data_IF_122079195536
#
_entry.id   IF_122079195536
#
_cell.length_a   1.000
_cell.length_b   1.000
_cell.length_c   1.000
_cell.angle_alpha   90.00
_cell.angle_beta   90.00
_cell.angle_gamma   90.00
#
_symmetry.space_group_name_H-M   'P 1'
#
loop_
_entity.id
_entity.type
_entity.pdbx_description
1 polymer ?
#
# COMPACT_ATOMS: atom_id res chain seq x y z
N UNK A 1 -15.22 43.24 -23.45
CA UNK A 1 -13.88 42.74 -23.65
C UNK A 1 -13.71 41.28 -24.20
N UNK A 2 -13.19 41.09 -24.66
CA UNK A 2 -12.83 39.62 -25.78
C UNK A 2 -12.06 38.90 -24.93
N UNK A 3 -12.65 37.53 -24.07
CA UNK A 3 -11.80 37.05 -23.65
C UNK A 3 -11.02 36.02 -24.60
N UNK A 4 -9.65 36.59 -24.89
CA UNK A 4 -8.55 36.51 -25.83
C UNK A 4 -8.64 34.81 -25.84
N UNK A 5 -9.08 33.72 -26.89
CA UNK A 5 -8.66 32.63 -27.39
C UNK A 5 -7.94 32.01 -26.89
N UNK A 6 -6.47 32.33 -26.77
CA UNK A 6 -5.29 31.84 -26.39
C UNK A 6 -5.38 31.83 -24.36
N UNK A 7 -6.43 32.25 -23.50
CA UNK A 7 -6.59 32.85 -22.18
C UNK A 7 -7.44 31.26 -22.11
N UNK A 8 -8.57 30.90 -22.93
CA UNK A 8 -9.01 29.82 -22.32
C UNK A 8 -8.30 28.33 -22.90
N UNK A 9 -7.35 28.23 -23.64
CA UNK A 9 -6.63 27.33 -24.12
C UNK A 9 -6.07 27.08 -22.87
N UNK A 10 -4.82 27.73 -21.80
CA UNK A 10 -4.38 27.95 -20.86
C UNK A 10 -5.66 27.48 -19.55
N UNK A 11 -6.44 27.59 -19.45
CA UNK A 11 -7.71 27.08 -18.82
C UNK A 11 -7.76 25.50 -18.67
N UNK A 12 -8.03 25.07 -20.13
CA UNK A 12 -8.52 23.82 -20.26
C UNK A 12 -7.24 22.74 -19.98
N UNK A 13 -5.91 23.39 -19.85
CA UNK A 13 -4.77 22.63 -19.82
C UNK A 13 -4.62 22.55 -18.55
N UNK A 14 -4.98 23.56 -17.52
CA UNK A 14 -4.81 22.98 -15.74
C UNK A 14 -6.58 22.74 -15.67
N UNK A 15 -7.45 22.08 -16.45
CA UNK A 15 -8.32 20.86 -15.61
C UNK A 15 -8.04 20.05 -15.79
N UNK A 16 -7.15 19.56 -16.75
CA UNK A 16 -6.08 18.33 -17.31
C UNK A 16 -5.46 17.42 -16.13
N UNK A 17 -4.86 18.28 -14.68
CA UNK A 17 -4.75 17.76 -13.67
C UNK A 17 -4.81 17.10 -12.48
N UNK A 18 -6.38 17.41 -12.63
CA UNK A 18 -7.12 16.58 -11.12
C UNK A 18 -7.04 15.18 -11.84
N UNK A 19 -6.40 14.36 -11.32
CA UNK A 19 -5.76 12.73 -11.40
C UNK A 19 -6.98 12.01 -12.43
N UNK A 20 -6.79 11.62 -13.21
CA UNK A 20 -7.84 10.82 -14.06
C UNK A 20 -7.93 9.31 -13.05
N UNK A 21 -9.28 9.29 -12.47
CA UNK A 21 -9.46 8.09 -12.08
C UNK A 21 -9.28 6.88 -12.66
N UNK A 22 -8.87 5.75 -12.00
CA UNK A 22 -8.65 4.69 -12.69
C UNK A 22 -10.22 3.69 -12.40
N UNK A 23 -10.75 3.54 -13.66
CA UNK A 23 -12.62 3.11 -13.80
C UNK A 23 -13.11 2.15 -13.50
N UNK A 24 -11.65 1.02 -13.05
CA UNK A 24 -12.04 -0.43 -12.22
C UNK A 24 -12.16 -0.39 -10.99
N UNK A 25 -11.60 0.41 -10.13
CA UNK A 25 -10.94 0.28 -8.87
C UNK A 25 -11.62 2.01 -8.30
N UNK A 26 -12.20 3.19 -9.07
CA UNK A 26 -12.14 4.08 -8.71
C UNK A 26 -10.79 5.44 -7.75
N UNK A 27 -10.04 4.82 -8.14
CA UNK A 27 -8.74 5.33 -7.30
C UNK A 27 -7.62 6.14 -8.36
N UNK A 28 -7.39 7.20 -8.00
CA UNK A 28 -6.29 7.87 -9.08
C UNK A 28 -5.43 7.02 -9.86
N UNK A 29 -5.00 7.64 -10.68
CA UNK A 29 -4.30 6.67 -11.56
C UNK A 29 -2.39 6.80 -11.05
N UNK A 30 -2.27 8.09 -10.54
CA UNK A 30 -0.95 8.25 -9.78
C UNK A 30 -0.90 7.65 -8.56
N UNK A 31 -2.07 6.66 -7.76
CA UNK A 31 -1.79 6.29 -7.04
C UNK A 31 -0.80 4.66 -7.76
N UNK A 32 -1.18 4.25 -8.60
CA UNK A 32 -0.67 2.83 -9.23
C UNK A 32 0.39 2.84 -10.00
N UNK A 33 0.57 4.68 -10.52
CA UNK A 33 1.76 4.98 -11.06
C UNK A 33 2.71 5.03 -9.71
N UNK A 34 2.58 5.52 -9.07
CA UNK A 34 3.78 5.81 -7.90
C UNK A 34 4.18 4.32 -7.22
N UNK A 35 3.13 3.43 -6.98
CA UNK A 35 3.07 2.25 -6.19
C UNK A 35 3.97 1.31 -6.76
N UNK A 36 3.79 0.99 -8.70
CA UNK A 36 5.10 1.10 -9.60
C UNK A 36 6.11 1.24 -9.43
N UNK A 37 6.30 2.64 -9.67
CA UNK A 37 7.47 3.28 -9.69
C UNK A 37 8.12 2.73 -8.60
N UNK A 38 7.51 2.86 -7.58
CA UNK A 38 8.52 2.86 -6.33
C UNK A 38 8.80 1.02 -6.39
N UNK A 39 7.96 0.35 -6.91
CA UNK A 39 8.31 -0.78 -6.32
C UNK A 39 9.59 -1.16 -7.88
N UNK A 40 9.37 -0.66 -8.64
CA UNK A 40 10.48 -0.84 -9.68
C UNK A 40 11.89 -0.50 -9.13
N UNK A 41 11.51 0.80 -8.61
CA UNK A 41 12.81 1.41 -7.29
C UNK A 41 13.51 0.27 -6.62
N UNK A 42 12.73 -0.59 -5.74
CA UNK A 42 13.09 -1.02 -4.60
C UNK A 42 13.35 -2.50 -5.03
N UNK A 43 13.20 -3.05 -6.63
CA UNK A 43 13.71 -3.99 -6.95
C UNK A 43 15.13 -4.41 -7.63
N UNK A 44 14.89 -2.92 -8.77
CA UNK A 44 16.31 -2.41 -9.27
C UNK A 44 17.47 -2.15 -8.37
N UNK A 45 16.97 -1.75 -7.00
CA UNK A 45 18.19 -1.66 -5.77
C UNK A 45 18.83 -3.14 -4.81
N UNK A 46 17.34 -3.98 -5.55
CA UNK A 46 17.38 -5.04 -4.94
C UNK A 46 18.99 -6.01 -5.86
N UNK A 47 18.67 -5.93 -6.77
CA UNK A 47 19.62 -6.57 -7.92
C UNK A 47 21.31 -6.60 -8.01
N UNK A 48 21.83 -7.58 -8.29
CA UNK A 48 23.33 -7.43 -8.09
C UNK A 48 24.17 -6.11 -9.42
N UNK A 49 23.19 -6.71 -10.68
CA UNK A 49 23.20 -6.00 -11.81
C UNK A 49 21.97 -5.32 -12.21
N UNK A 50 21.67 -3.52 -11.43
CA UNK A 50 20.28 -3.27 -11.55
C UNK A 50 20.51 -3.13 -13.24
N UNK A 51 21.01 -2.04 -13.89
CA UNK A 51 21.39 -2.21 -15.47
C UNK A 51 20.74 -3.12 -16.21
N UNK A 52 20.63 -4.39 -15.71
CA UNK A 52 20.08 -5.40 -16.77
C UNK A 52 18.76 -5.98 -16.48
N UNK A 53 17.99 -5.23 -15.18
CA UNK A 53 16.82 -4.88 -15.03
C UNK A 53 15.78 -5.10 -16.72
N UNK A 54 14.97 -5.97 -16.53
CA UNK A 54 14.07 -5.84 -17.82
C UNK A 54 12.83 -6.31 -17.23
N UNK A 55 11.68 -4.98 -16.81
CA UNK A 55 10.42 -5.85 -16.17
C UNK A 55 9.46 -6.12 -17.91
N UNK A 56 9.04 -7.38 -17.54
CA UNK A 56 8.14 -8.34 -18.48
C UNK A 56 6.68 -7.88 -18.74
N UNK A 57 6.47 -7.41 -17.18
CA UNK A 57 4.86 -7.43 -17.30
C UNK A 57 4.70 -6.90 -15.77
N UNK A 58 3.60 -5.92 -15.16
CA UNK A 58 3.30 -5.54 -14.03
C UNK A 58 1.27 -5.94 -13.90
N UNK A 59 1.37 -6.59 -12.79
CA UNK A 59 0.09 -6.67 -12.22
C UNK A 59 -0.30 -6.04 -11.42
N UNK A 60 -1.22 -5.05 -11.24
CA UNK A 60 -1.49 -4.47 -10.15
C UNK A 60 -2.87 -4.92 -9.04
N UNK A 61 -3.28 -5.03 -8.00
CA UNK A 61 -4.18 -5.31 -7.63
C UNK A 61 -4.73 -4.42 -6.28
N UNK A 62 -6.06 -4.07 -6.07
CA UNK A 62 -6.58 -3.76 -4.98
C UNK A 62 -7.38 -4.39 -4.13
N UNK A 63 -7.61 -4.23 -2.98
CA UNK A 63 -8.29 -5.05 -1.80
C UNK A 63 -8.43 -4.37 -0.92
N UNK A 64 -9.53 -5.27 0.24
CA UNK A 64 -9.29 -4.55 1.38
C UNK A 64 -8.66 -5.24 2.33
N UNK A 65 -7.51 -4.90 3.06
CA UNK A 65 -6.62 -5.30 3.93
C UNK A 65 -6.78 -6.17 4.88
N UNK A 66 -6.36 -6.87 4.80
CA UNK A 66 -6.49 -7.90 6.48
C UNK A 66 -6.26 -7.22 7.75
N UNK A 67 -6.66 -7.69 8.89
CA UNK A 67 -6.86 -7.12 10.27
C UNK A 67 -5.13 -7.11 10.34
N UNK A 68 -4.21 -8.07 10.31
CA UNK A 68 -2.90 -8.68 11.08
C UNK A 68 -2.35 -7.36 9.86
N UNK A 69 -2.38 -7.06 8.76
CA UNK A 69 -1.59 -6.14 8.09
C UNK A 69 -1.93 -4.38 8.40
N UNK A 70 -3.08 -4.12 8.48
CA UNK A 70 -3.94 -3.18 9.33
C UNK A 70 -3.07 -3.03 10.42
N UNK A 71 -3.48 -3.41 11.77
CA UNK A 71 -2.66 -3.58 13.04
C UNK A 71 -1.25 -3.38 12.81
N UNK A 72 -0.22 -4.27 11.79
CA UNK A 72 1.34 -3.69 11.69
C UNK A 72 1.70 -2.68 11.46
N UNK A 73 0.61 -2.04 10.36
CA UNK A 73 1.10 -0.48 10.33
C UNK A 73 0.21 0.48 10.98
N UNK A 74 -0.93 0.37 10.96
CA UNK A 74 -1.63 1.39 11.81
C UNK A 74 -2.06 0.94 13.07
N UNK A 75 -1.85 0.01 13.59
CA UNK A 75 -2.68 -0.32 14.63
C UNK A 75 -2.06 0.53 16.01
N UNK A 76 -0.95 1.25 16.09
CA UNK A 76 -0.60 2.42 16.97
C UNK A 76 -1.21 3.88 16.59
N UNK A 77 -1.17 4.22 15.57
CA UNK A 77 -1.93 5.32 14.87
C UNK A 77 -3.44 5.36 15.15
N UNK A 78 -4.26 4.31 14.91
CA UNK A 78 -5.80 4.11 14.95
C UNK A 78 -6.37 3.31 16.02
N UNK A 79 -5.64 2.81 16.98
CA UNK A 79 -6.01 2.41 18.45
C UNK A 79 -5.46 2.89 19.76
N UNK A 80 -6.62 3.08 20.83
CA UNK A 80 -5.98 3.57 22.30
C UNK A 80 -6.49 2.94 23.11
N UNK A 81 -5.82 2.20 24.16
CA UNK A 81 -5.65 1.13 25.27
C UNK A 81 -5.88 -0.56 24.42
N UNK A 82 -5.71 -0.80 23.03
CA UNK A 82 -6.09 -1.86 22.48
C UNK A 82 -7.40 -1.60 21.51
N UNK A 83 -8.20 -0.31 21.68
CA UNK A 83 -9.60 -0.24 21.41
C UNK A 83 -9.37 0.63 19.79
N UNK A 84 -9.85 0.80 18.81
CA UNK A 84 -10.31 1.75 17.74
C UNK A 84 -11.14 3.11 17.97
N UNK A 85 -10.28 4.19 18.06
CA UNK A 85 -10.73 5.28 18.50
C UNK A 85 -11.73 5.89 17.77
N UNK A 86 -12.29 6.57 18.48
CA UNK A 86 -13.79 6.87 18.23
C UNK A 86 -13.82 8.13 17.04
N UNK A 87 -12.66 8.49 16.58
CA UNK A 87 -12.46 9.27 15.66
C UNK A 87 -12.59 8.70 14.42
N UNK A 88 -11.84 7.69 14.09
CA UNK A 88 -11.50 6.74 13.07
C UNK A 88 -12.89 5.86 12.90
N UNK A 89 -14.03 5.54 14.05
CA UNK A 89 -14.97 5.49 13.79
C UNK A 89 -15.94 6.30 12.96
N UNK A 90 -15.78 7.28 13.58
CA UNK A 90 -16.80 8.43 12.86
C UNK A 90 -16.24 8.96 11.41
N UNK A 91 -15.18 9.08 11.17
CA UNK A 91 -14.48 9.06 10.20
C UNK A 91 -14.49 7.90 9.29
N UNK A 92 -15.45 6.84 9.15
CA UNK A 92 -15.61 5.67 9.05
C UNK A 92 -14.21 5.64 7.76
N UNK A 93 -13.19 5.45 8.71
CA UNK A 93 -11.49 5.19 7.55
C UNK A 93 -11.54 3.24 7.48
N UNK A 94 -10.66 3.32 6.25
CA UNK A 94 -11.27 2.19 5.55
C UNK A 94 -9.66 2.03 5.23
N UNK A 95 -9.87 0.65 5.21
CA UNK A 95 -7.85 0.07 4.80
C UNK A 95 -7.74 -0.69 3.69
N UNK A 96 -7.44 -0.34 2.74
CA UNK A 96 -7.26 -1.01 1.46
C UNK A 96 -5.60 -1.59 0.76
N UNK A 97 -5.26 -2.61 0.64
CA UNK A 97 -3.90 -3.48 0.43
C UNK A 97 -4.17 -3.17 -1.39
N UNK A 98 -2.75 -2.60 -1.94
CA UNK A 98 -2.38 -2.63 -3.30
C UNK A 98 -1.50 -3.76 -3.22
N UNK A 99 -1.48 -4.46 -4.44
CA UNK A 99 -0.24 -5.27 -4.33
C UNK A 99 0.01 -5.20 -5.98
N UNK A 100 1.76 -5.11 -6.06
CA UNK A 100 1.77 -4.68 -7.16
C UNK A 100 2.88 -6.03 -7.58
N UNK A 101 2.99 -6.84 -8.56
CA UNK A 101 3.34 -7.69 -9.15
C UNK A 101 4.12 -7.61 -9.96
N UNK A 102 5.40 -7.97 -10.45
CA UNK A 102 6.32 -7.64 -11.23
C UNK A 102 7.02 -8.72 -11.85
N UNK A 103 6.84 -9.08 -13.16
CA UNK A 103 7.75 -10.23 -13.64
C UNK A 103 8.58 -9.67 -14.17
N UNK A 104 9.69 -9.81 -13.58
CA UNK A 104 11.23 -9.78 -14.41
C UNK A 104 12.11 -10.40 -15.46
N UNK A 105 13.03 -10.32 -16.07
CA UNK A 105 13.83 -10.47 -16.29
C UNK A 105 15.37 -9.80 -15.72
N UNK A 106 16.82 -10.44 -15.34
CA UNK A 106 17.84 -9.62 -14.81
C UNK A 106 19.00 -10.83 -14.95
N UNK A 107 20.45 -10.20 -15.23
CA UNK A 107 21.58 -11.02 -14.85
C UNK A 107 22.06 -11.25 -13.48
N UNK A 108 22.22 -12.81 -13.28
CA UNK A 108 23.34 -12.58 -12.12
C UNK A 108 24.34 -12.23 -12.19
N UNK A 109 25.63 -12.61 -11.25
CA UNK A 109 26.83 -12.49 -11.32
C UNK A 109 27.55 -12.53 -12.43
N UNK A 110 27.12 -13.72 -13.17
CA UNK A 110 27.87 -14.49 -13.69
C UNK A 110 26.94 -13.95 -15.13
N UNK A 111 26.40 -13.11 -15.58
CA UNK A 111 25.99 -12.56 -16.69
C UNK A 111 24.59 -13.69 -17.29
N UNK A 112 24.46 -14.49 -16.31
CA UNK A 112 23.50 -15.31 -16.92
C UNK A 112 21.56 -14.73 -16.68
N UNK A 113 21.17 -14.74 -17.64
CA UNK A 113 19.61 -13.97 -17.36
C UNK A 113 18.61 -15.22 -16.25
N UNK A 114 18.34 -14.19 -15.63
CA UNK A 114 17.12 -15.15 -14.64
C UNK A 114 15.75 -14.59 -14.57
N UNK A 115 14.90 -15.13 -14.40
CA UNK A 115 13.73 -14.41 -14.34
C UNK A 115 12.80 -14.92 -12.88
N UNK A 116 12.21 -14.17 -12.64
CA UNK A 116 11.75 -13.84 -11.02
C UNK A 116 10.61 -13.01 -11.43
N UNK A 117 9.50 -13.36 -9.76
CA UNK A 117 8.14 -12.49 -10.09
C UNK A 117 9.06 -11.67 -8.11
N UNK A 118 8.58 -10.45 -8.92
CA UNK A 118 8.64 -9.47 -7.38
C UNK A 118 7.39 -8.86 -6.88
N UNK A 119 7.05 -8.61 -6.11
CA UNK A 119 6.12 -7.96 -5.01
C UNK A 119 6.06 -6.91 -4.08
N UNK A 120 5.10 -5.81 -4.25
CA UNK A 120 5.23 -4.86 -3.55
C UNK A 120 4.06 -4.92 -2.98
N UNK A 121 3.61 -4.89 -1.48
CA UNK A 121 2.49 -4.20 -1.17
C UNK A 121 2.07 -3.53 -0.24
N UNK A 122 1.50 -2.46 -0.56
CA UNK A 122 1.22 -1.39 0.06
C UNK A 122 -0.02 -1.44 0.84
N UNK A 123 -0.05 -0.88 2.31
CA UNK A 123 -1.72 -0.41 2.41
C UNK A 123 -1.68 1.06 2.72
N UNK A 124 -2.93 1.19 2.32
CA UNK A 124 -3.69 2.24 1.97
C UNK A 124 -4.76 2.71 3.51
N UNK A 125 -5.14 4.02 3.98
CA UNK A 125 -6.26 4.63 4.65
C UNK A 125 -6.72 5.24 4.04
N UNK A 126 -7.87 5.73 4.07
CA UNK A 126 -8.70 6.29 3.00
C UNK A 126 -10.10 7.01 4.56
N UNK A 127 -10.26 7.88 4.68
CA UNK A 127 -11.19 8.77 5.13
C UNK A 127 -12.16 9.32 4.51
N UNK A 128 -13.62 8.88 5.24
CA UNK A 128 -14.86 9.32 4.48
C UNK A 128 -15.43 8.69 3.38
N UNK A 129 -15.42 9.60 2.79
CA UNK A 129 -16.04 9.28 1.00
C UNK A 129 -14.94 9.59 0.23
N UNK A 130 -13.53 9.57 0.89
CA UNK A 130 -11.93 9.41 0.09
C UNK A 130 -11.98 8.46 -1.06
N UNK A 131 -12.25 8.95 -2.51
CA UNK A 131 -11.54 8.15 -3.47
C UNK A 131 -10.54 7.54 -3.95
N UNK A 132 -9.83 8.00 -3.52
CA UNK A 132 -8.09 7.61 -3.48
C UNK A 132 -7.17 8.44 -2.02
N UNK A 133 -6.27 7.74 -1.61
CA UNK A 133 -5.22 8.03 -0.57
C UNK A 133 -4.86 9.49 -0.49
N UNK A 134 -4.80 9.99 0.10
CA UNK A 134 -3.89 11.20 0.33
C UNK A 134 -2.08 10.19 0.68
N UNK A 135 -0.89 11.47 0.37
CA UNK A 135 0.11 10.92 0.67
C UNK A 135 0.48 10.79 2.02
N UNK A 136 1.53 10.13 2.43
CA UNK A 136 1.20 9.93 4.09
C UNK A 136 0.67 8.49 4.69
N UNK A 137 -0.63 8.40 3.97
CA UNK A 137 -1.51 7.29 4.57
C UNK A 137 -1.58 6.72 3.71
N UNK A 138 -0.57 6.36 3.09
CA UNK A 138 0.48 5.16 2.63
C UNK A 138 1.68 4.53 2.38
N UNK A 139 1.09 3.62 2.74
CA UNK A 139 2.98 2.59 3.53
C UNK A 139 3.12 1.29 2.57
N UNK A 140 4.48 1.36 2.13
CA UNK A 140 4.99 -0.16 1.90
C UNK A 140 5.11 -0.79 2.96
N UNK A 141 4.34 -1.62 3.01
CA UNK A 141 4.81 -2.86 4.57
C UNK A 141 5.64 -4.34 4.41
N UNK A 142 5.31 -4.76 2.89
CA UNK A 142 5.93 -5.94 2.53
C UNK A 142 6.71 -6.32 1.19
N UNK A 143 7.73 -6.52 1.05
CA UNK A 143 8.47 -7.19 0.05
C UNK A 143 8.44 -8.34 -0.33
N UNK A 144 8.31 -9.10 -1.34
CA UNK A 144 8.14 -10.68 -1.37
C UNK A 144 8.97 -10.57 -2.89
N UNK A 145 9.98 -11.53 -3.18
CA UNK A 145 10.94 -12.04 -4.11
C UNK A 145 10.86 -13.52 -4.15
N UNK A 146 10.44 -14.24 -5.27
CA UNK A 146 10.20 -15.08 -5.69
C UNK A 146 9.17 -16.38 -4.47
N UNK A 147 8.74 -15.46 -3.59
CA UNK A 147 7.52 -16.65 -2.46
C UNK A 147 8.78 -15.62 -1.40
N UNK A 148 9.72 -15.23 -1.32
CA UNK A 148 10.33 -15.01 0.10
C UNK A 148 10.54 -13.63 0.77
N UNK A 149 9.71 -13.86 1.65
CA UNK A 149 9.56 -12.42 2.45
C UNK A 149 11.03 -11.66 2.57
N UNK A 150 11.17 -10.41 2.02
CA UNK A 150 11.94 -9.90 2.08
C UNK A 150 11.95 -8.83 3.29
N UNK A 151 12.54 -8.90 4.34
CA UNK A 151 12.21 -8.16 5.75
C UNK A 151 13.20 -6.54 5.24
N UNK A 152 11.85 -5.84 5.51
CA UNK A 152 11.91 -3.93 5.34
C UNK A 152 12.38 -3.64 6.44
N UNK A 153 12.18 -4.19 7.65
CA UNK A 153 12.67 -3.70 8.70
C UNK A 153 11.86 -2.03 9.48
N UNK A 154 11.33 -1.54 8.56
CA UNK A 154 10.37 -1.12 8.66
C UNK A 154 9.53 -0.26 7.60
N UNK A 155 8.41 0.15 8.38
CA UNK A 155 7.56 0.81 7.14
C UNK A 155 7.70 1.68 6.41
N UNK A 156 7.62 2.14 5.02
CA UNK A 156 8.09 2.93 4.34
C UNK A 156 6.87 3.68 3.97
N UNK A 157 6.42 5.02 4.60
CA UNK A 157 5.45 5.71 3.63
C UNK A 157 5.76 6.20 2.43
N UNK A 158 4.88 6.62 1.60
CA UNK A 158 4.47 7.46 0.63
C UNK A 158 4.31 8.38 0.52
N UNK A 159 5.55 9.72 0.19
CA UNK A 159 5.57 10.77 0.24
C UNK A 159 5.19 11.81 -0.53
N UNK A 160 5.09 11.22 -1.64
CA UNK A 160 3.69 12.07 -2.92
C UNK A 160 3.75 11.18 -3.77
N UNK A 161 2.70 11.50 -4.55
CA UNK A 161 2.28 10.34 -5.57
C UNK A 161 2.27 10.85 -7.23
N UNK A 162 3.64 11.39 -7.58
CA UNK A 162 4.10 12.01 -8.66
C UNK A 162 4.50 10.48 -9.73
N UNK A 163 3.77 9.43 -9.38
CA UNK A 163 3.88 8.14 -10.46
C UNK A 163 3.38 8.56 -12.02
N UNK A 164 4.51 9.28 -12.94
CA UNK A 164 4.19 9.25 -14.86
C UNK A 164 3.09 8.67 -14.85
N UNK A 165 2.16 8.85 -15.63
CA UNK A 165 1.19 8.44 -16.04
C UNK A 165 1.12 7.53 -17.24
N UNK A 166 2.27 7.48 -17.67
CA UNK A 166 2.71 6.36 -18.93
C UNK A 166 3.11 4.94 -18.37
N UNK A 167 3.06 4.65 -17.40
CA UNK A 167 2.94 3.32 -17.10
C UNK A 167 1.72 2.36 -17.06
N UNK A 168 0.90 3.07 -16.80
CA UNK A 168 -0.77 2.62 -16.60
C UNK A 168 -0.41 1.94 -18.49
N UNK A 169 -0.24 2.52 -19.41
CA UNK A 169 -0.59 2.16 -20.59
C UNK A 169 0.67 1.77 -21.27
N UNK A 170 1.56 1.39 -20.63
CA UNK A 170 2.86 0.66 -21.09
C UNK A 170 2.87 -0.87 -20.61
N UNK A 171 3.56 -0.78 -18.97
CA UNK A 171 4.49 -1.90 -18.51
C UNK A 171 2.98 -2.78 -17.43
N UNK A 172 1.76 -2.14 -17.29
CA UNK A 172 1.15 -2.64 -16.16
C UNK A 172 0.29 -2.87 -17.25
N UNK A 173 -0.35 -3.83 -17.22
CA UNK A 173 -1.02 -5.05 -17.83
C UNK A 173 -2.11 -4.92 -17.64
N UNK A 174 -2.02 -5.23 -16.46
CA UNK A 174 -3.70 -5.47 -15.80
C UNK A 174 -3.52 -4.30 -14.49
N UNK A 175 -5.09 -3.80 -14.14
CA UNK A 175 -5.19 -3.37 -12.59
C UNK A 175 -6.56 -4.06 -12.23
N UNK A 176 -6.53 -4.87 -11.02
CA UNK A 176 -7.89 -5.27 -11.14
C UNK A 176 -7.69 -4.84 -9.33
N UNK A 177 -9.58 -4.77 -8.95
CA UNK A 177 -10.26 -4.25 -7.63
C UNK A 177 -11.32 -4.10 -7.71
N UNK A 178 -11.87 -4.30 -6.40
CA UNK A 178 -13.22 -3.71 -6.07
C UNK A 178 -12.94 -2.12 -5.98
N UNK A 179 -14.00 -1.46 -6.77
CA UNK A 179 -14.78 -0.40 -6.53
C UNK A 179 -15.79 0.23 -5.33
N UNK A 180 -14.86 -0.75 -4.34
CA UNK A 180 -15.94 -0.33 -3.10
C UNK A 180 -15.20 1.25 -2.48
N UNK A 181 -15.66 2.39 -2.66
CA UNK A 181 -15.22 3.63 -2.23
C UNK A 181 -15.81 4.36 -1.64
N UNK A 182 -17.29 3.54 -0.84
CA UNK A 182 -17.96 3.54 0.54
C UNK A 182 -17.33 2.40 1.45
N UNK A 183 -17.31 3.11 3.04
CA UNK A 183 -17.59 2.19 3.97
C UNK A 183 -18.44 1.07 4.02
N UNK A 184 -17.73 -0.03 4.57
CA UNK A 184 -18.90 -1.52 4.37
C UNK A 184 -18.69 -2.31 5.71
N UNK A 185 -19.58 -3.13 5.64
CA UNK A 185 -19.80 -4.27 6.91
C UNK A 185 -18.18 -4.99 7.15
N UNK A 186 -17.47 -5.33 6.00
CA UNK A 186 -16.53 -5.74 6.27
C UNK A 186 -15.19 -4.43 6.25
N UNK A 187 -15.45 -3.54 6.56
CA UNK A 187 -14.46 -2.58 6.94
C UNK A 187 -15.06 -2.32 8.61
N UNK A 188 -15.72 -2.79 8.94
CA UNK A 188 -16.71 -2.93 10.52
C UNK A 188 -15.94 -4.12 10.83
N UNK A 189 -16.36 -5.22 10.47
CA UNK A 189 -15.11 -6.31 10.88
C UNK A 189 -13.88 -6.47 10.70
N UNK A 190 -13.51 -5.32 9.95
CA UNK A 190 -11.53 -5.49 9.79
C UNK A 190 -11.67 -4.57 11.55
N UNK A 191 -12.13 -3.47 12.04
CA UNK A 191 -11.91 -2.79 13.59
C UNK A 191 -11.80 -3.95 14.38
N UNK A 192 -13.38 -4.97 14.35
CA UNK A 192 -13.38 -5.56 15.51
C UNK A 192 -11.87 -7.02 15.58
N UNK A 193 -11.57 -7.48 14.39
CA UNK A 193 -10.36 -7.84 14.10
C UNK A 193 -9.49 -7.23 14.87
N UNK A 194 -9.18 -5.94 14.50
CA UNK A 194 -7.72 -5.36 15.07
C UNK A 194 -8.02 -5.36 16.53
N UNK A 195 -9.25 -5.08 17.40
CA UNK A 195 -8.99 -4.92 18.22
C UNK A 195 -8.77 -6.38 19.44
N UNK A 196 -9.48 -7.30 19.00
CA UNK A 196 -9.45 -8.55 18.97
C UNK A 196 -7.58 -8.81 18.95
N UNK A 197 -7.37 -8.52 17.72
CA UNK A 197 -5.43 -8.87 17.81
C UNK A 197 -4.93 -8.30 18.84
N UNK A 198 -5.03 -7.09 19.36
CA UNK A 198 -4.53 -5.89 20.18
C UNK A 198 -5.30 -6.53 22.02
N UNK A 199 -6.65 -7.27 22.11
CA UNK A 199 -6.65 -7.80 23.39
C UNK A 199 -5.59 -9.02 23.35
N UNK A 200 -5.51 -9.98 22.15
CA UNK A 200 -4.69 -11.23 22.17
C UNK A 200 -2.98 -10.83 22.76
N UNK A 201 -2.74 -9.94 22.19
CA UNK A 201 -1.55 -9.45 22.61
C UNK A 201 -1.28 -9.01 23.84
N UNK A 202 -1.93 -7.92 24.61
CA UNK A 202 -2.14 -7.72 25.87
C UNK A 202 -2.01 -8.84 26.88
N UNK A 203 -2.90 -9.92 26.40
CA UNK A 203 -3.53 -11.34 27.21
C UNK A 203 -2.68 -11.76 27.49
N UNK A 204 -1.48 -12.22 26.43
CA UNK A 204 -0.27 -12.97 26.19
C UNK A 204 1.08 -12.23 26.64
N UNK A 205 1.08 -10.84 26.86
CA UNK A 205 1.91 -9.90 27.49
C UNK A 205 2.05 -9.83 29.14
N UNK A 206 0.60 -9.87 29.81
CA UNK A 206 0.39 -10.23 30.79
C UNK A 206 0.38 -11.40 31.43
N UNK A 207 0.44 -12.97 30.87
CA UNK A 207 0.72 -14.07 30.73
C UNK A 207 2.23 -14.28 31.27
N UNK A 208 3.21 -13.75 29.97
CA UNK A 208 4.54 -13.66 30.05
C UNK A 208 5.15 -12.85 31.43
N UNK A 209 4.54 -11.73 31.71
CA UNK A 209 4.92 -10.91 32.70
C UNK A 209 4.65 -12.23 34.11
N UNK A 210 3.32 -12.33 34.43
CA UNK A 210 3.61 -13.49 35.33
C UNK A 210 4.29 -14.78 35.45
N UNK A 211 4.24 -15.25 34.13
CA UNK A 211 5.74 -16.76 34.35
C UNK A 211 6.73 -16.26 34.99
N UNK A 212 7.26 -14.79 34.22
CA UNK A 212 8.71 -14.43 34.71
C UNK A 212 8.47 -13.93 36.36
N UNK A 213 7.48 -13.50 37.20
CA UNK A 213 7.94 -12.95 38.28
C UNK A 213 7.37 -14.32 39.10
N UNK A 214 6.81 -15.21 38.46
CA UNK A 214 6.79 -16.77 39.49
C UNK A 214 8.37 -17.52 39.37
N UNK A 215 8.89 -17.29 38.28
CA UNK A 215 10.52 -17.77 37.66
C UNK A 215 11.53 -17.34 38.75
N UNK A 216 10.87 -15.72 39.56
CA UNK A 216 12.23 -14.58 40.00
C UNK A 216 11.60 -14.97 40.95
N UNK A 217 10.54 -15.50 42.18
CA UNK A 217 10.05 -16.02 43.07
C UNK A 217 10.28 -17.01 43.44
N UNK A 218 10.74 -18.11 42.66
CA UNK A 218 11.54 -19.51 43.33
C UNK A 218 12.52 -19.42 43.01
N UNK A 219 13.43 -18.89 42.13
CA UNK A 219 15.16 -19.10 42.01
C UNK A 219 15.91 -18.06 43.57
#
# INVERSE_FOLDING_TARGET
MGISMKRLLFLCLLVGLAGCKETQTGFDKNLFNTSYSKCVDYLTNSLKSPSSLKVREANISASTANAEDINSVFGDLITKNGIIEENIKTEKARFRELLVNIDYEAQNSFGASIRGLYQCKYITRLNNAETSPKPLNIYLYKLINDGEDINLGVNIPISDLNGSNFFINSDIKKIVGTAESQFSETDSKRYKEVESINEYKRLDNEAEKLRQSWDESFS
#
